data_IF_354888816620
#
_entry.id   IF_354888816620
#
_cell.length_a   1.000
_cell.length_b   1.000
_cell.length_c   1.000
_cell.angle_alpha   90.00
_cell.angle_beta   90.00
_cell.angle_gamma   90.00
#
_symmetry.space_group_name_H-M   'P 1'
#
loop_
_entity.id
_entity.type
_entity.pdbx_description
1 polymer ?
#
# COMPACT_ATOMS: atom_id res chain seq x y z
N UNK A 1 13.96 -28.80 55.58
CA UNK A 1 13.59 -27.80 54.99
C UNK A 1 14.70 -26.99 53.67
N UNK A 2 16.09 -27.74 53.60
CA UNK A 2 17.01 -26.51 52.90
C UNK A 2 16.74 -27.15 51.25
N UNK A 3 16.27 -28.58 51.25
CA UNK A 3 16.23 -29.17 50.01
C UNK A 3 14.97 -28.50 48.67
N UNK A 4 13.81 -28.07 49.62
CA UNK A 4 12.62 -27.24 49.07
C UNK A 4 13.02 -25.89 48.05
N UNK A 5 14.07 -25.15 48.88
CA UNK A 5 14.22 -23.86 48.28
C UNK A 5 15.28 -24.10 47.06
N UNK A 6 15.61 -24.72 46.96
CA UNK A 6 17.40 -25.41 45.82
C UNK A 6 15.82 -25.68 44.41
N UNK A 7 15.15 -26.56 44.99
CA UNK A 7 14.23 -26.94 43.47
C UNK A 7 13.30 -25.74 43.19
N UNK A 8 13.08 -24.84 44.22
CA UNK A 8 12.23 -23.57 43.08
C UNK A 8 12.76 -22.94 42.93
N UNK A 9 14.34 -22.71 43.07
CA UNK A 9 14.97 -21.76 42.32
C UNK A 9 15.51 -22.39 41.17
N UNK A 10 15.69 -23.49 41.00
CA UNK A 10 16.53 -23.97 39.74
C UNK A 10 15.00 -24.21 38.57
N UNK A 11 13.56 -25.30 39.23
CA UNK A 11 12.55 -24.37 38.46
C UNK A 11 12.24 -22.69 37.68
N UNK A 12 12.51 -22.16 38.66
CA UNK A 12 12.15 -20.56 38.14
C UNK A 12 13.35 -20.02 37.27
N UNK A 13 14.73 -20.90 37.25
CA UNK A 13 15.45 -20.65 36.31
C UNK A 13 15.61 -21.42 35.35
N UNK A 14 15.28 -22.47 34.98
CA UNK A 14 14.71 -23.09 33.88
C UNK A 14 13.47 -22.70 32.84
N UNK A 15 12.92 -22.20 33.58
CA UNK A 15 11.71 -21.37 33.12
C UNK A 15 11.51 -19.74 32.78
N UNK A 16 12.91 -19.43 33.31
CA UNK A 16 13.26 -17.58 32.77
C UNK A 16 14.36 -18.34 31.47
N UNK A 17 14.54 -19.46 31.02
CA UNK A 17 15.87 -19.74 30.22
C UNK A 17 14.74 -19.99 29.20
N UNK A 18 13.85 -20.60 29.15
CA UNK A 18 12.88 -21.28 28.15
C UNK A 18 12.05 -19.89 27.44
N UNK A 19 12.07 -19.03 28.72
CA UNK A 19 11.34 -17.78 28.23
C UNK A 19 12.44 -16.75 27.42
N UNK A 20 13.18 -16.94 27.45
CA UNK A 20 14.27 -15.94 26.83
C UNK A 20 14.15 -16.86 25.27
N UNK A 21 14.59 -17.96 25.70
CA UNK A 21 14.90 -19.02 24.11
C UNK A 21 13.61 -18.70 22.93
N UNK A 22 12.80 -18.94 23.84
CA UNK A 22 11.38 -18.83 23.32
C UNK A 22 10.82 -17.08 22.55
N UNK A 23 11.56 -16.09 22.87
CA UNK A 23 11.55 -15.11 22.90
C UNK A 23 12.69 -14.57 21.85
N UNK A 24 13.93 -15.19 22.06
CA UNK A 24 15.02 -15.11 20.80
C UNK A 24 14.35 -16.18 19.34
N UNK A 25 13.91 -16.94 19.34
CA UNK A 25 13.19 -17.46 18.60
C UNK A 25 12.47 -16.83 17.72
N UNK A 26 11.15 -16.71 18.52
CA UNK A 26 10.23 -15.40 17.69
C UNK A 26 10.78 -14.36 17.46
N UNK A 27 12.03 -13.59 17.85
CA UNK A 27 12.32 -12.37 17.45
C UNK A 27 13.18 -12.92 15.54
N UNK A 28 14.33 -13.97 15.71
CA UNK A 28 14.84 -14.56 14.67
C UNK A 28 14.02 -15.19 13.40
N UNK A 29 12.70 -15.88 14.04
CA UNK A 29 11.58 -16.03 13.03
C UNK A 29 10.81 -14.84 12.06
N UNK A 30 10.65 -13.71 12.95
CA UNK A 30 10.51 -12.37 12.81
C UNK A 30 11.78 -11.66 11.67
N UNK A 31 12.44 -11.89 12.06
CA UNK A 31 13.80 -11.36 11.05
C UNK A 31 14.00 -12.20 10.00
N UNK A 32 13.81 -12.90 10.25
CA UNK A 32 13.87 -14.37 8.98
C UNK A 32 12.73 -14.09 8.01
N UNK A 33 11.78 -13.86 8.14
CA UNK A 33 10.62 -13.39 7.24
C UNK A 33 10.87 -12.15 6.51
N UNK A 34 11.81 -11.22 6.51
CA UNK A 34 12.15 -10.12 6.51
C UNK A 34 13.06 -10.30 5.16
N UNK A 35 14.08 -11.75 5.12
CA UNK A 35 14.75 -11.78 4.06
C UNK A 35 14.32 -12.95 3.04
N UNK A 36 12.98 -13.06 3.17
CA UNK A 36 12.67 -13.83 1.79
C UNK A 36 12.90 -12.21 0.54
N UNK A 37 13.90 -13.16 -0.25
CA UNK A 37 13.94 -12.42 -1.39
C UNK A 37 12.47 -12.54 -2.24
N UNK A 38 11.48 -11.73 -2.50
CA UNK A 38 10.43 -12.10 -2.95
C UNK A 38 11.06 -11.99 -4.67
N UNK A 39 10.58 -12.98 -5.01
CA UNK A 39 10.49 -13.74 -6.78
C UNK A 39 9.32 -12.65 -6.91
N UNK A 40 9.47 -11.71 -7.76
CA UNK A 40 9.44 -11.12 -8.80
C UNK A 40 9.20 -12.00 -9.83
N UNK A 41 7.64 -12.10 -10.30
CA UNK A 41 6.53 -12.61 -11.49
C UNK A 41 6.81 -11.84 -12.20
N UNK A 42 6.96 -12.52 -13.72
CA UNK A 42 7.03 -12.48 -15.04
C UNK A 42 5.74 -11.38 -15.23
N UNK A 43 5.65 -10.20 -16.09
CA UNK A 43 4.39 -9.48 -16.11
C UNK A 43 3.60 -10.24 -16.95
N UNK A 44 2.51 -9.97 -16.83
CA UNK A 44 1.48 -10.23 -17.45
C UNK A 44 1.34 -9.56 -19.05
N UNK A 45 1.42 -10.08 -20.51
CA UNK A 45 1.27 -9.71 -21.38
C UNK A 45 0.18 -8.32 -21.73
N UNK A 46 0.12 -7.31 -22.45
CA UNK A 46 -1.11 -6.55 -22.32
C UNK A 46 -2.43 -7.06 -23.33
N UNK A 47 -3.04 -7.17 -23.43
CA UNK A 47 -4.83 -7.65 -23.96
C UNK A 47 -5.56 -7.34 -23.47
N UNK A 48 -5.53 -5.62 -23.32
CA UNK A 48 -6.48 -5.30 -22.95
C UNK A 48 -7.41 -5.11 -21.66
N UNK A 49 -7.14 -6.22 -20.64
CA UNK A 49 -7.81 -6.55 -19.57
C UNK A 49 -7.41 -5.75 -18.65
N UNK A 50 -8.19 -5.28 -17.54
CA UNK A 50 -7.37 -4.38 -16.31
C UNK A 50 -6.42 -5.47 -15.90
N UNK A 51 -5.15 -4.81 -15.79
CA UNK A 51 -4.15 -5.44 -15.01
C UNK A 51 -3.35 -4.32 -13.75
N UNK A 52 -3.35 -5.02 -12.62
CA UNK A 52 -2.87 -3.95 -11.89
C UNK A 52 -1.73 -3.83 -11.63
N UNK A 53 -0.80 -2.54 -11.95
CA UNK A 53 0.51 -2.43 -12.34
C UNK A 53 0.76 -1.50 -10.67
N UNK A 54 2.03 -1.97 -9.77
CA UNK A 54 2.85 -1.76 -8.80
C UNK A 54 4.02 -1.20 -9.34
N UNK A 55 4.70 0.20 -8.97
CA UNK A 55 5.52 0.85 -9.33
C UNK A 55 6.55 0.51 -8.73
N UNK A 56 7.69 -0.28 -9.40
CA UNK A 56 9.26 0.03 -8.70
C UNK A 56 9.84 1.42 -8.83
N UNK A 57 10.90 1.03 -7.84
CA UNK A 57 12.04 2.43 -7.43
C UNK A 57 12.98 1.86 -6.82
N UNK A 58 13.97 2.59 -6.72
CA UNK A 58 15.51 2.14 -6.28
C UNK A 58 15.52 2.68 -4.56
N UNK A 59 15.53 1.76 -4.03
CA UNK A 59 15.74 1.61 -2.44
C UNK A 59 16.81 1.29 -1.61
N UNK A 60 17.75 2.55 -1.01
CA UNK A 60 19.13 2.27 -0.48
C UNK A 60 18.75 1.78 0.83
N UNK A 61 19.39 0.20 1.00
CA UNK A 61 19.19 -0.50 2.32
C UNK A 61 18.21 -0.79 2.88
N UNK A 62 16.87 -0.45 2.62
CA UNK A 62 15.62 -1.19 2.67
C UNK A 62 14.77 -2.06 1.28
N UNK A 63 13.94 -2.62 1.98
CA UNK A 63 13.02 -3.04 0.87
C UNK A 63 12.15 -1.80 1.01
N UNK A 64 10.90 -1.82 -0.29
CA UNK A 64 10.25 -0.70 0.03
C UNK A 64 8.94 -1.14 -1.18
N UNK A 65 8.87 -0.67 -1.95
CA UNK A 65 7.70 -1.07 -3.27
C UNK A 65 7.07 -2.38 -2.95
N UNK A 66 8.05 -3.25 -2.80
CA UNK A 66 8.03 -4.92 -3.02
C UNK A 66 6.85 -5.27 -1.82
N UNK A 67 6.63 -4.75 -0.80
CA UNK A 67 6.00 -5.21 0.42
C UNK A 67 4.50 -5.26 0.31
N UNK A 68 3.81 -6.53 0.61
CA UNK A 68 2.37 -7.25 0.27
C UNK A 68 2.03 -7.98 -1.23
N UNK A 69 3.40 -7.74 -1.67
CA UNK A 69 3.41 -8.10 -2.85
C UNK A 69 3.66 -9.81 -2.94
N UNK A 70 2.96 -10.77 -3.98
CA UNK A 70 2.02 -10.24 -4.38
C UNK A 70 0.23 -10.92 -3.97
N UNK A 71 0.18 -10.72 -2.84
CA UNK A 71 -0.57 -11.27 -2.19
C UNK A 71 -2.27 -10.64 -2.24
N UNK A 72 -1.24 -9.23 -1.55
CA UNK A 72 -2.24 -8.04 -2.02
C UNK A 72 -3.02 -8.13 -3.32
N UNK A 73 -2.48 -7.89 -4.62
CA UNK A 73 -2.78 -8.25 -5.39
C UNK A 73 -4.11 -8.71 -6.03
N UNK A 74 -3.93 -10.18 -5.62
CA UNK A 74 -3.91 -11.07 -5.58
C UNK A 74 -5.38 -11.61 -5.36
N UNK A 75 -5.56 -10.70 -3.85
CA UNK A 75 -6.92 -10.70 -2.78
C UNK A 75 -7.46 -9.97 -3.27
N UNK A 76 -7.39 -8.40 -3.71
CA UNK A 76 -7.43 -7.38 -4.08
C UNK A 76 -8.68 -7.75 -6.15
N UNK A 77 -7.86 -8.52 -6.89
CA UNK A 77 -8.43 -8.46 -8.01
C UNK A 77 -9.29 -9.88 -7.99
N UNK A 78 -9.43 -10.81 -7.11
CA UNK A 78 -10.15 -11.69 -6.65
C UNK A 78 -11.44 -10.72 -6.50
N UNK A 79 -11.46 -10.05 -5.70
CA UNK A 79 -12.58 -9.44 -4.90
C UNK A 79 -13.36 -8.19 -6.00
N UNK A 80 -12.13 -7.49 -7.14
CA UNK A 80 -12.99 -6.64 -7.82
C UNK A 80 -13.29 -7.73 -9.04
N UNK A 81 -13.32 -8.95 -9.19
CA UNK A 81 -13.48 -9.68 -10.09
C UNK A 81 -14.37 -9.73 -9.67
N UNK A 82 -15.29 -10.58 -8.53
CA UNK A 82 -16.20 -10.95 -8.17
C UNK A 82 -17.81 -9.73 -8.14
N UNK A 83 -16.96 -8.75 -7.65
CA UNK A 83 -17.94 -7.87 -6.82
C UNK A 83 -18.11 -6.12 -8.25
N UNK A 84 -17.61 -6.78 -9.52
CA UNK A 84 -17.79 -5.24 -10.50
C UNK A 84 -17.49 -5.85 -11.91
N UNK A 85 -17.75 -5.40 -13.09
CA UNK A 85 -18.01 -5.69 -14.32
C UNK A 85 -16.07 -5.38 -15.06
N UNK A 86 -15.36 -5.37 -13.82
CA UNK A 86 -14.09 -5.07 -14.91
C UNK A 86 -13.32 -6.29 -15.46
N UNK A 87 -13.58 -7.43 -14.90
CA UNK A 87 -12.32 -8.50 -15.47
C UNK A 87 -11.73 -8.42 -15.61
N UNK A 88 -10.38 -8.29 -14.16
CA UNK A 88 -8.96 -7.97 -14.64
C UNK A 88 -8.36 -9.42 -14.77
N UNK A 89 -7.59 -9.18 -14.99
CA UNK A 89 -6.00 -10.26 -14.68
C UNK A 89 -6.00 -11.19 -12.76
N UNK A 90 -6.70 -11.92 -12.72
CA UNK A 90 -6.98 -12.38 -11.25
C UNK A 90 -5.66 -12.57 -10.41
N UNK A 91 -4.90 -13.24 -11.02
CA UNK A 91 -3.72 -13.83 -10.56
C UNK A 91 -2.28 -13.57 -11.14
N UNK A 92 -2.47 -12.34 -11.54
CA UNK A 92 -1.39 -11.70 -12.90
C UNK A 92 -1.44 -10.11 -12.55
N UNK A 93 -0.15 -9.46 -11.95
CA UNK A 93 -0.01 -8.50 -11.79
C UNK A 93 1.41 -7.91 -12.65
N UNK A 94 1.45 -6.49 -12.68
CA UNK A 94 2.72 -6.13 -13.57
C UNK A 94 3.55 -4.94 -12.32
N UNK A 95 4.62 -5.15 -12.14
CA UNK A 95 5.40 -4.43 -12.03
C UNK A 95 6.30 -3.62 -13.32
N UNK A 96 6.28 -2.51 -13.02
CA UNK A 96 6.94 -1.63 -13.84
C UNK A 96 7.53 -0.14 -13.12
N UNK A 97 8.73 -0.08 -13.89
CA UNK A 97 9.20 0.95 -13.42
C UNK A 97 8.52 2.88 -13.84
N UNK A 98 8.80 4.07 -12.92
CA UNK A 98 7.95 5.06 -13.44
C UNK A 98 8.18 5.64 -14.77
N UNK A 99 9.66 5.23 -15.11
CA UNK A 99 10.15 5.82 -16.87
C UNK A 99 9.81 4.75 -17.35
N UNK A 100 9.55 3.62 -17.38
CA UNK A 100 9.00 2.82 -18.14
C UNK A 100 8.20 3.39 -19.33
N UNK A 101 8.15 3.00 -20.62
CA UNK A 101 7.16 3.30 -21.67
C UNK A 101 6.13 2.17 -21.95
N UNK A 102 5.92 1.34 -21.40
CA UNK A 102 4.61 0.44 -21.38
C UNK A 102 4.04 0.26 -20.05
N UNK A 103 4.49 1.55 -19.04
CA UNK A 103 3.36 2.00 -18.25
C UNK A 103 2.08 2.60 -18.90
N UNK A 104 2.42 3.71 -20.02
CA UNK A 104 0.98 4.15 -20.58
C UNK A 104 0.08 3.24 -21.29
N UNK A 105 0.33 2.27 -21.17
CA UNK A 105 -0.84 1.13 -21.38
C UNK A 105 -1.28 0.98 -20.28
N UNK A 106 -1.70 1.32 -19.11
CA UNK A 106 -2.09 1.01 -18.08
C UNK A 106 -2.71 2.18 -16.95
N UNK A 107 -3.89 2.43 -17.13
CA UNK A 107 -4.78 3.29 -16.63
C UNK A 107 -4.65 3.80 -15.12
N UNK A 108 -4.40 2.69 -14.11
CA UNK A 108 -3.97 2.77 -12.60
C UNK A 108 -2.58 1.98 -12.61
N UNK A 109 -1.92 2.33 -11.79
CA UNK A 109 -0.80 2.17 -11.36
C UNK A 109 -0.91 2.49 -9.41
N UNK A 110 -0.24 1.46 -8.64
CA UNK A 110 -0.32 1.96 -6.68
C UNK A 110 1.33 1.55 -6.87
N UNK A 111 1.69 2.87 -5.90
CA UNK A 111 3.16 2.77 -5.32
C UNK A 111 2.70 2.86 -3.92
N UNK A 112 3.44 1.69 -3.51
CA UNK A 112 3.70 1.31 -1.97
C UNK A 112 4.91 1.94 -1.32
N UNK A 113 5.08 2.73 -0.12
CA UNK A 113 6.49 2.82 0.81
C UNK A 113 6.89 3.76 0.12
N UNK A 114 6.04 4.91 -0.31
CA UNK A 114 6.50 6.13 -0.74
C UNK A 114 7.34 7.15 0.05
N UNK A 115 7.73 6.75 1.36
CA UNK A 115 8.12 7.83 2.47
C UNK A 115 9.49 6.87 2.38
N UNK A 116 9.95 5.89 1.53
CA UNK A 116 11.48 6.09 0.89
C UNK A 116 11.82 5.98 -0.39
N UNK A 117 10.55 6.80 -0.92
CA UNK A 117 10.73 6.96 -2.72
C UNK A 117 11.48 7.89 -3.05
N UNK A 118 12.18 7.68 -3.99
CA UNK A 118 13.47 8.95 -4.22
C UNK A 118 13.74 8.97 -5.79
N UNK A 119 13.01 9.67 -6.59
CA UNK A 119 12.88 9.48 -8.12
C UNK A 119 13.98 10.06 -8.43
N UNK A 120 14.62 9.69 -9.68
CA UNK A 120 15.52 10.22 -10.22
C UNK A 120 14.66 11.67 -11.18
N UNK A 121 15.62 11.97 -12.31
CA UNK A 121 14.71 13.01 -13.07
C UNK A 121 14.53 12.12 -14.28
N UNK A 122 14.49 10.80 -14.31
CA UNK A 122 13.64 10.53 -15.55
C UNK A 122 12.57 9.60 -14.86
N UNK A 123 12.51 8.67 -13.99
CA UNK A 123 11.33 8.54 -13.13
C UNK A 123 10.36 9.67 -13.18
N UNK A 124 10.97 11.00 -12.42
CA UNK A 124 9.68 11.88 -12.38
C UNK A 124 9.39 12.27 -13.32
N UNK A 125 9.63 12.42 -14.94
CA UNK A 125 9.86 13.01 -15.97
C UNK A 125 8.59 12.19 -17.02
N UNK A 126 9.10 10.31 -16.19
CA UNK A 126 8.08 9.22 -16.98
C UNK A 126 6.69 9.48 -16.22
N UNK A 127 7.03 9.33 -14.53
CA UNK A 127 5.50 9.61 -13.88
C UNK A 127 4.87 10.75 -14.12
N UNK A 128 5.33 12.07 -14.36
CA UNK A 128 4.63 12.60 -14.95
C UNK A 128 4.04 13.05 -16.42
N UNK A 129 4.38 12.31 -17.21
CA UNK A 129 4.21 12.14 -18.62
C UNK A 129 2.96 11.05 -18.39
N UNK A 130 3.28 10.10 -17.73
CA UNK A 130 1.77 9.60 -17.58
C UNK A 130 0.68 10.06 -16.83
N UNK A 131 0.96 10.97 -16.00
CA UNK A 131 -0.22 11.25 -15.21
C UNK A 131 -1.05 12.27 -16.35
N UNK A 132 -0.48 12.81 -16.97
CA UNK A 132 -0.75 13.70 -17.93
C UNK A 132 -1.12 13.35 -19.13
N UNK A 133 -1.19 11.90 -19.44
CA UNK A 133 -2.03 11.31 -20.38
C UNK A 133 -3.03 10.32 -19.76
N UNK A 134 -3.08 10.57 -18.84
CA UNK A 134 -4.93 10.10 -18.14
C UNK A 134 -4.67 9.14 -17.08
N UNK A 135 -2.90 8.92 -16.62
CA UNK A 135 -2.81 7.85 -15.83
C UNK A 135 -3.68 8.20 -13.71
N UNK A 136 -3.82 7.42 -13.26
CA UNK A 136 -4.19 7.51 -11.99
C UNK A 136 -3.45 6.63 -11.05
N UNK A 137 -3.16 7.23 -9.66
CA UNK A 137 -1.78 6.50 -8.77
C UNK A 137 -2.42 7.09 -8.15
N UNK A 138 -2.22 5.28 -7.02
CA UNK A 138 -2.63 5.16 -5.99
C UNK A 138 -1.40 5.17 -5.35
N UNK A 139 -1.43 6.09 -3.77
CA UNK A 139 -0.03 6.24 -2.96
C UNK A 139 -0.47 5.61 -1.68
N UNK A 140 0.22 4.61 -1.24
CA UNK A 140 -0.27 3.80 -0.04
C UNK A 140 0.90 3.53 0.90
N UNK A 141 0.77 3.13 1.83
CA UNK A 141 1.85 2.60 3.21
C UNK A 141 2.67 3.07 3.46
N UNK A 142 2.46 4.17 3.85
CA UNK A 142 3.13 5.42 4.77
C UNK A 142 2.70 6.24 6.29
N UNK A 143 3.45 6.43 6.52
CA UNK A 143 3.04 7.26 8.04
C UNK A 143 4.41 8.21 8.57
N UNK A 144 3.48 8.62 9.59
CA UNK A 144 4.16 9.71 10.39
C UNK A 144 4.77 11.11 9.56
N UNK A 145 5.23 12.00 9.96
CA UNK A 145 5.97 13.10 9.52
C UNK A 145 7.16 13.38 8.67
N UNK A 146 8.15 12.69 8.90
CA UNK A 146 9.27 12.08 8.52
C UNK A 146 9.13 11.15 6.68
N UNK A 147 8.12 10.34 7.21
CA UNK A 147 8.05 10.09 5.63
C UNK A 147 7.05 10.62 4.91
N UNK A 148 6.16 11.33 5.47
CA UNK A 148 5.58 12.33 4.98
C UNK A 148 5.79 13.93 4.08
N UNK A 149 7.32 13.94 5.06
CA UNK A 149 8.12 14.58 4.08
C UNK A 149 8.97 14.30 2.75
N UNK A 150 9.31 13.30 3.19
CA UNK A 150 9.83 12.35 1.84
C UNK A 150 9.27 12.72 0.60
N UNK A 151 7.83 12.31 1.03
CA UNK A 151 6.59 11.81 -0.26
C UNK A 151 6.81 13.00 -1.09
N UNK A 152 6.45 14.18 0.22
CA UNK A 152 6.10 15.31 -0.42
C UNK A 152 7.38 15.65 -1.42
N UNK A 153 8.23 16.05 -0.67
CA UNK A 153 9.20 16.04 -1.82
C UNK A 153 9.46 15.53 -2.66
N UNK A 154 9.31 14.30 -2.76
CA UNK A 154 9.27 13.59 -4.44
C UNK A 154 8.75 13.53 -5.22
N UNK A 155 6.79 13.85 -4.44
CA UNK A 155 6.25 14.40 -5.63
C UNK A 155 6.22 15.30 -6.08
N UNK A 156 6.33 16.76 -5.29
CA UNK A 156 7.05 18.32 -5.66
C UNK A 156 8.09 18.13 -7.21
N UNK A 157 8.98 16.72 -7.05
CA UNK A 157 10.26 16.80 -7.81
C UNK A 157 8.95 16.14 -9.53
N UNK A 158 7.76 15.21 -8.99
CA UNK A 158 7.17 14.85 -10.27
C UNK A 158 6.16 16.30 -10.67
N UNK A 159 5.32 16.65 -9.87
CA UNK A 159 4.37 17.71 -10.29
C UNK A 159 5.10 18.77 -9.53
N UNK A 160 5.98 19.43 -10.20
CA UNK A 160 6.13 21.03 -9.76
C UNK A 160 5.64 22.20 -9.13
N UNK A 161 4.32 22.00 -9.62
CA UNK A 161 2.95 22.92 -9.36
C UNK A 161 1.88 22.07 -8.82
N UNK A 162 2.06 20.94 -8.52
CA UNK A 162 0.66 19.88 -8.25
C UNK A 162 1.03 20.34 -6.49
N UNK A 163 -0.90 20.68 -6.21
CA UNK A 163 -1.22 21.00 -4.87
C UNK A 163 -1.93 19.83 -4.09
N UNK A 164 -1.22 19.23 -2.91
CA UNK A 164 -2.02 18.14 -2.31
C UNK A 164 -2.83 18.89 -1.62
N UNK A 165 -3.74 18.42 -1.54
CA UNK A 165 -5.41 19.19 -1.07
C UNK A 165 -5.88 17.95 -0.37
N UNK A 166 -6.42 17.92 1.07
CA UNK A 166 -7.46 16.87 1.73
C UNK A 166 -8.42 16.72 1.10
N UNK A 167 -8.86 15.05 0.78
CA UNK A 167 -10.15 14.69 0.63
C UNK A 167 -10.92 14.27 1.54
N UNK A 168 -12.30 14.77 1.67
CA UNK A 168 -13.36 14.48 2.62
C UNK A 168 -14.55 13.04 2.08
N UNK A 169 -15.33 12.89 2.65
CA UNK A 169 -15.91 12.02 2.54
C UNK A 169 -17.05 11.88 1.32
N UNK A 170 -17.33 13.77 1.13
CA UNK A 170 -18.19 13.89 -0.12
C UNK A 170 -17.60 14.29 -1.73
N UNK A 171 -16.21 13.80 -1.44
CA UNK A 171 -15.89 13.25 -2.80
C UNK A 171 -15.84 12.09 -3.76
N UNK A 172 -16.23 12.62 -4.91
CA UNK A 172 -16.62 11.37 -5.99
C UNK A 172 -16.05 10.50 -5.73
N UNK A 173 -14.60 10.02 -5.42
CA UNK A 173 -14.33 9.13 -5.71
C UNK A 173 -14.68 8.04 -4.23
N UNK A 174 -14.97 8.53 -3.41
CA UNK A 174 -15.43 7.85 -1.61
C UNK A 174 -16.91 7.41 -1.96
N UNK A 175 -17.43 7.13 -3.43
CA UNK A 175 -18.39 6.94 -3.90
C UNK A 175 -19.00 6.36 -5.63
N UNK A 176 -17.64 6.21 -5.99
CA UNK A 176 -17.95 5.18 -7.19
C UNK A 176 -18.05 4.16 -7.64
N UNK A 177 -18.60 3.29 -6.51
CA UNK A 177 -18.65 2.00 -6.93
C UNK A 177 -19.66 1.57 -4.98
N UNK A 178 -18.66 1.77 -3.93
CA UNK A 178 -19.71 1.76 -2.79
C UNK A 178 -19.05 3.23 -2.05
N UNK A 179 -20.29 2.94 -1.53
CA UNK A 179 -20.79 4.83 -0.64
C UNK A 179 -20.40 4.47 0.37
N UNK A 180 -19.12 4.90 0.56
CA UNK A 180 -18.34 5.10 1.99
C UNK A 180 -18.84 6.57 2.62
N UNK A 181 -19.48 6.08 4.16
CA UNK A 181 -20.25 6.95 4.94
C UNK A 181 -19.04 7.65 5.71
N UNK A 182 -17.95 7.03 5.60
CA UNK A 182 -17.26 7.78 6.57
C UNK A 182 -15.10 7.46 6.52
N UNK A 183 -14.72 8.15 6.55
CA UNK A 183 -13.42 7.64 6.38
C UNK A 183 -12.18 7.64 7.98
N UNK A 184 -12.88 7.74 8.67
CA UNK A 184 -12.50 7.45 10.02
C UNK A 184 -12.48 6.08 10.63
N UNK A 185 -11.57 5.97 11.76
CA UNK A 185 -11.29 4.48 12.28
C UNK A 185 -10.08 3.78 11.70
N UNK A 186 -9.74 3.87 10.58
CA UNK A 186 -8.82 3.28 10.09
C UNK A 186 -7.39 3.93 10.23
N UNK A 187 -5.97 3.64 10.49
CA UNK A 187 -4.63 3.61 10.58
C UNK A 187 -3.59 2.98 9.98
N UNK A 188 -2.34 3.47 10.14
CA UNK A 188 -1.19 2.23 9.65
C UNK A 188 -1.39 1.19 10.52
N UNK A 189 -0.94 -0.09 9.83
CA UNK A 189 -1.13 -0.98 11.11
C UNK A 189 0.09 -1.15 11.45
N UNK A 190 0.98 -0.85 11.60
CA UNK A 190 2.73 -0.60 12.36
C UNK A 190 2.17 0.52 13.39
N UNK A 191 1.04 1.45 13.40
CA UNK A 191 1.05 2.46 14.28
C UNK A 191 -0.54 2.49 14.79
N UNK A 192 -0.70 1.44 14.99
CA UNK A 192 -2.35 1.51 15.29
C UNK A 192 -3.18 2.42 16.27
N UNK A 193 -3.70 3.39 15.93
CA UNK A 193 -4.24 4.25 16.88
C UNK A 193 -3.57 5.69 16.94
N UNK A 194 -2.03 5.56 16.78
CA UNK A 194 -0.94 6.66 16.73
C UNK A 194 -1.19 7.56 15.55
N UNK A 195 -1.61 7.35 14.33
CA UNK A 195 -1.45 8.51 13.19
C UNK A 195 -3.11 8.01 12.82
N UNK A 196 -3.87 9.02 12.77
CA UNK A 196 -5.10 8.65 12.58
C UNK A 196 -4.82 9.08 10.67
N UNK A 197 -5.54 8.06 9.72
CA UNK A 197 -5.84 8.00 8.02
C UNK A 197 -5.79 9.01 7.77
N UNK A 198 -5.34 9.42 6.86
CA UNK A 198 -5.87 11.12 5.99
C UNK A 198 -5.51 10.74 4.83
N UNK A 199 -6.84 10.98 3.98
CA UNK A 199 -6.78 10.82 2.36
C UNK A 199 -6.88 12.48 1.79
N UNK A 200 -5.75 12.30 0.97
CA UNK A 200 -5.40 13.43 0.23
C UNK A 200 -5.18 13.13 -1.38
N UNK A 201 -5.04 14.29 -2.16
CA UNK A 201 -5.32 14.24 -3.46
C UNK A 201 -4.86 15.56 -4.29
N UNK A 202 -4.37 15.19 -5.63
CA UNK A 202 -3.51 15.82 -6.36
C UNK A 202 -4.87 15.84 -7.93
N UNK A 203 -4.97 17.08 -8.11
CA UNK A 203 -6.21 16.96 -9.04
C UNK A 203 -5.28 17.87 -10.55
N UNK A 204 -5.85 17.23 -11.86
CA UNK A 204 -5.28 17.89 -12.82
C UNK A 204 -5.73 19.61 -13.04
N UNK A 205 -4.33 20.42 -13.12
CA UNK A 205 -4.45 21.73 -13.52
C UNK A 205 -4.71 22.15 -11.55
N UNK A 206 -4.73 21.97 -10.73
CA UNK A 206 -4.76 22.34 -9.47
C UNK A 206 -6.45 22.38 -9.60
N UNK A 207 -7.54 21.75 -10.32
CA UNK A 207 -8.78 22.62 -10.02
C UNK A 207 -9.46 20.71 -10.00
N UNK A 208 -10.45 21.13 -8.74
CA UNK A 208 -11.02 20.28 -8.16
C UNK A 208 -12.29 19.92 -9.20
N UNK A 209 -12.88 20.89 -9.97
CA UNK A 209 -13.47 20.21 -10.97
C UNK A 209 -13.11 19.26 -12.02
N UNK A 210 -12.05 19.26 -11.88
CA UNK A 210 -11.37 18.05 -13.31
C UNK A 210 -10.71 16.87 -12.52
N UNK A 211 -10.11 16.29 -13.18
CA UNK A 211 -10.18 14.86 -12.65
C UNK A 211 -9.16 14.33 -11.50
N UNK A 212 -9.30 13.61 -10.76
CA UNK A 212 -8.05 13.39 -9.67
C UNK A 212 -7.13 12.66 -10.19
N UNK A 213 -6.10 13.07 -9.97
CA UNK A 213 -4.79 12.38 -10.87
C UNK A 213 -4.02 11.65 -9.81
N UNK A 214 -4.16 11.82 -8.58
CA UNK A 214 -3.64 10.96 -7.40
C UNK A 214 -4.52 11.07 -6.13
N UNK A 215 -4.65 9.99 -5.62
CA UNK A 215 -5.07 9.56 -4.46
C UNK A 215 -3.97 9.36 -3.57
N UNK A 216 -4.03 9.60 -2.45
CA UNK A 216 -2.93 9.29 -1.06
C UNK A 216 -3.45 8.60 0.45
N UNK A 217 -3.33 7.78 0.73
CA UNK A 217 -3.61 6.90 1.71
C UNK A 217 -2.49 7.90 2.95
N UNK A 218 -2.30 8.72 3.66
CA UNK A 218 -1.47 9.06 3.98
C UNK A 218 -1.83 8.28 5.75
N UNK A 219 -1.00 7.74 6.31
CA UNK A 219 -1.00 7.19 7.51
C UNK A 219 -2.15 5.90 8.12
N UNK A 220 -2.28 5.42 6.51
CA UNK A 220 -2.77 3.85 5.87
C UNK A 220 -1.74 3.09 5.42
N UNK A 221 -2.44 1.89 5.19
CA UNK A 221 -1.80 0.47 4.56
C UNK A 221 -2.91 -0.24 4.60
N UNK A 222 -3.72 0.16 2.83
CA UNK A 222 -4.96 -0.63 2.59
C UNK A 222 -4.12 -1.71 2.07
N UNK A 223 -2.86 -1.98 1.26
CA UNK A 223 -2.37 -3.05 0.85
C UNK A 223 -2.03 -3.93 1.69
N UNK A 224 -1.72 -3.77 2.86
CA UNK A 224 -1.24 -4.85 4.01
C UNK A 224 -2.89 -5.43 4.45
N UNK A 225 -4.19 -4.34 5.28
CA UNK A 225 -5.14 -5.21 5.26
C UNK A 225 -5.85 -6.19 3.88
N UNK A 226 -5.48 -5.95 2.80
CA UNK A 226 -6.16 -6.75 1.65
C UNK A 226 -4.93 -7.70 1.81
N UNK A 227 -3.68 -7.90 1.80
CA UNK A 227 -2.71 -8.83 2.10
C UNK A 227 -2.91 -10.23 2.77
N UNK A 228 -3.45 -9.50 4.19
CA UNK A 228 -3.70 -10.50 5.38
C UNK A 228 -5.25 -10.84 5.58
N UNK A 229 -6.09 -10.28 4.45
CA UNK A 229 -7.55 -10.99 4.60
C UNK A 229 -8.07 -12.29 4.64
N UNK A 230 -8.90 -12.03 5.70
CA UNK A 230 -9.25 -14.03 5.82
C UNK A 230 -8.28 -14.68 6.44
N UNK A 231 -7.08 -14.79 7.00
CA UNK A 231 -6.02 -14.55 7.93
C UNK A 231 -6.04 -14.87 9.60
N UNK A 232 -6.86 -13.97 9.73
CA UNK A 232 -7.19 -13.30 11.01
C UNK A 232 -5.96 -12.69 11.89
N UNK A 233 -5.31 -11.89 11.11
CA UNK A 233 -4.07 -10.92 11.66
C UNK A 233 -4.80 -9.74 11.87
N UNK A 234 -5.86 -8.99 11.25
CA UNK A 234 -6.71 -7.82 11.51
C UNK A 234 -8.17 -8.17 11.44
N UNK A 235 -8.87 -7.11 12.18
CA UNK A 235 -10.04 -7.53 12.19
C UNK A 235 -11.19 -7.10 10.85
N UNK A 236 -11.54 -8.03 10.48
CA UNK A 236 -12.15 -7.92 9.25
C UNK A 236 -12.59 -6.51 8.50
N UNK A 237 -13.73 -5.85 9.52
CA UNK A 237 -13.64 -4.23 9.54
C UNK A 237 -12.85 -3.37 8.33
N UNK A 238 -11.28 -3.64 9.33
CA UNK A 238 -10.67 -3.11 8.35
C UNK A 238 -9.90 -3.79 6.43
N UNK A 239 -10.31 -5.18 6.66
CA UNK A 239 -10.09 -5.49 5.59
C UNK A 239 -10.99 -5.22 4.56
N UNK A 240 -12.44 -5.14 5.13
CA UNK A 240 -13.66 -4.69 3.74
C UNK A 240 -13.22 -3.00 4.05
N UNK A 241 -13.03 -2.34 4.61
CA UNK A 241 -12.94 -1.06 3.99
C UNK A 241 -11.54 -0.93 2.92
N UNK A 242 -10.74 -1.47 3.11
CA UNK A 242 -9.26 -1.22 2.56
C UNK A 242 -9.77 -1.81 0.84
N UNK A 243 -10.60 -2.84 1.07
CA UNK A 243 -11.22 -3.38 -0.11
C UNK A 243 -12.68 -2.41 -1.12
N UNK A 244 -12.91 -1.88 -0.16
CA UNK A 244 -14.03 -0.85 -0.85
C UNK A 244 -13.12 0.58 -1.01
N UNK A 245 -11.99 0.66 -0.50
CA UNK A 245 -11.56 2.60 -1.13
C UNK A 245 -10.44 2.22 -2.41
N UNK A 246 -10.41 0.38 -2.54
CA UNK A 246 -9.45 0.06 -3.38
C UNK A 246 -10.46 0.14 -4.80
N UNK A 247 -11.40 -0.58 -4.69
CA UNK A 247 -12.79 -1.07 -5.59
C UNK A 247 -12.88 1.05 -6.07
N UNK A 248 -13.28 1.47 -5.32
CA UNK A 248 -13.94 3.01 -5.81
C UNK A 248 -12.63 3.47 -6.27
N UNK A 249 -11.61 3.78 -6.32
CA UNK A 249 -10.37 3.89 -6.98
C UNK A 249 -10.25 3.64 -8.24
N UNK A 250 -10.32 2.18 -8.55
CA UNK A 250 -9.99 1.62 -9.90
C UNK A 250 -11.45 1.91 -10.57
N UNK A 251 -12.57 1.71 -10.11
CA UNK A 251 -13.72 2.04 -10.78
C UNK A 251 -13.71 4.02 -10.79
N UNK A 252 -13.42 4.74 -9.89
CA UNK A 252 -13.13 6.09 -9.78
C UNK A 252 -12.22 6.36 -11.41
N UNK A 253 -10.90 5.54 -11.48
CA UNK A 253 -10.16 5.83 -12.62
C UNK A 253 -9.96 5.30 -13.95
N UNK A 254 -11.47 4.44 -14.17
CA UNK A 254 -11.73 3.94 -14.88
C UNK A 254 -12.97 4.75 -15.38
N UNK A 255 -13.85 5.32 -14.74
CA UNK A 255 -14.93 5.94 -15.52
C UNK A 255 -14.86 8.01 -14.80
N UNK A 256 -13.79 8.54 -15.13
CA UNK A 256 -13.67 10.19 -15.08
C UNK A 256 -11.83 10.45 -15.21
#
# INVERSE_FOLDING_TARGET
MRVSRLRRVLIAASCAAALVVAGTVSATLGHAQWRRRIVQEPNASYDGKFTFVRLSYTVEGHSGWEFDYPAMERNFMTILNDLTSVHPHVRESNIHAMDDPELSRYPVAYLSEPGWWHPDDSQAAGLRTWLAKGGFLIVDDFYGPYEWQNFEQSMHKVLPDGRIVPLDVSNPIFDSFFHIKTLKGMSHPDQPGVWPAQFKGIYEDNDPSKRLMVVINYNNDIGDYMEWSGQGVYAINFSNDAYKLATNYVVYALTH
#
